data_IF_534716504965
#
_entry.id   IF_534716504965
#
_cell.length_a   1.000
_cell.length_b   1.000
_cell.length_c   1.000
_cell.angle_alpha   90.00
_cell.angle_beta   90.00
_cell.angle_gamma   90.00
#
_symmetry.space_group_name_H-M   'P 1'
#
loop_
_entity.id
_entity.type
_entity.pdbx_description
1 polymer ?
#
# COMPACT_ATOMS: atom_id res chain seq x y z
N UNK A 1 -7.15 26.05 12.95
CA UNK A 1 -5.96 25.14 11.79
C UNK A 1 -4.81 25.19 12.17
N UNK A 2 -3.83 23.96 12.25
CA UNK A 2 -2.58 23.96 12.43
C UNK A 2 -2.31 22.53 11.07
N UNK A 3 -2.10 23.40 10.29
CA UNK A 3 -1.38 22.81 9.38
C UNK A 3 0.37 22.76 9.28
N UNK A 4 0.81 24.27 10.63
CA UNK A 4 1.68 24.65 10.57
C UNK A 4 2.69 23.86 11.81
N UNK A 5 2.69 22.32 11.59
CA UNK A 5 3.86 21.60 12.39
C UNK A 5 4.47 20.90 11.95
N UNK A 6 4.66 21.09 10.08
CA UNK A 6 5.83 20.72 9.44
C UNK A 6 7.47 20.95 9.84
N UNK A 7 7.50 21.56 11.36
CA UNK A 7 9.03 21.83 11.78
C UNK A 7 9.84 21.11 11.96
N UNK A 8 9.54 19.45 12.55
CA UNK A 8 10.59 18.67 12.95
C UNK A 8 10.06 17.27 12.51
N UNK A 9 9.39 16.96 11.55
CA UNK A 9 9.47 15.59 11.20
C UNK A 9 10.63 14.97 10.95
N UNK A 10 11.11 13.82 11.39
CA UNK A 10 12.61 13.12 11.02
C UNK A 10 12.11 12.97 9.47
N UNK A 11 13.22 12.33 8.65
CA UNK A 11 13.20 12.16 7.61
C UNK A 11 12.24 10.25 7.35
N UNK A 12 12.34 9.63 8.45
CA UNK A 12 11.71 8.62 8.74
C UNK A 12 10.08 8.77 8.46
N UNK A 13 10.06 9.84 9.13
CA UNK A 13 8.30 10.41 9.87
C UNK A 13 7.81 10.89 7.94
N UNK A 14 8.46 12.13 7.54
CA UNK A 14 8.35 12.18 5.94
C UNK A 14 8.35 10.98 4.89
N UNK A 15 9.08 9.71 5.03
CA UNK A 15 9.24 8.88 4.38
C UNK A 15 7.58 7.92 4.91
N UNK A 16 7.46 7.78 5.43
CA UNK A 16 6.11 7.09 6.24
C UNK A 16 5.15 7.53 5.65
N UNK A 17 4.92 9.02 5.65
CA UNK A 17 3.98 9.83 5.45
C UNK A 17 3.53 9.31 3.94
N UNK A 18 4.71 9.88 3.16
CA UNK A 18 4.86 9.90 1.33
C UNK A 18 4.46 8.22 0.99
N UNK A 19 4.96 7.13 1.92
CA UNK A 19 4.78 5.83 1.08
C UNK A 19 3.25 5.35 1.41
N UNK A 20 3.02 5.30 2.92
CA UNK A 20 1.79 5.55 3.42
C UNK A 20 0.67 5.68 2.54
N UNK A 21 0.53 7.04 2.17
CA UNK A 21 -0.47 8.17 1.21
C UNK A 21 -0.47 7.96 -0.02
N UNK A 22 0.75 7.37 -0.70
CA UNK A 22 0.90 6.92 -1.99
C UNK A 22 0.08 5.62 -2.11
N UNK A 23 0.90 4.57 -0.98
CA UNK A 23 -0.14 3.61 -1.20
C UNK A 23 -1.33 3.17 -1.27
N UNK A 24 -1.45 3.86 -0.61
CA UNK A 24 -3.38 3.94 -0.13
C UNK A 24 -3.85 4.88 -1.08
N UNK A 25 -3.38 5.60 -2.00
CA UNK A 25 -4.11 6.16 -2.97
C UNK A 25 -4.29 5.24 -4.14
N UNK A 26 -2.88 4.29 -4.10
CA UNK A 26 -2.62 3.59 -5.19
C UNK A 26 -3.77 2.35 -5.14
N UNK A 27 -3.84 1.96 -3.87
CA UNK A 27 -5.00 0.76 -3.69
C UNK A 27 -6.42 1.17 -3.84
N UNK A 28 -7.23 2.95 -3.62
CA UNK A 28 -8.25 3.20 -3.79
C UNK A 28 -8.15 2.95 -5.32
N UNK A 29 -7.45 3.59 -5.96
CA UNK A 29 -7.41 3.44 -7.31
C UNK A 29 -7.77 1.56 -8.23
N UNK A 30 -7.07 0.70 -7.39
CA UNK A 30 -7.53 -0.43 -7.09
C UNK A 30 -8.66 -1.27 -7.43
N UNK A 31 -9.58 -0.74 -5.86
CA UNK A 31 -10.51 -0.81 -5.49
C UNK A 31 -11.63 0.01 -6.72
N UNK A 32 -11.33 1.02 -7.53
CA UNK A 32 -12.38 1.58 -8.14
C UNK A 32 -11.90 0.83 -9.43
N UNK A 33 -10.74 0.29 -9.78
CA UNK A 33 -10.50 -0.71 -11.10
C UNK A 33 -11.65 -1.82 -11.10
N UNK A 34 -11.70 -2.46 -10.11
CA UNK A 34 -12.15 -3.32 -9.52
C UNK A 34 -14.13 -3.53 -9.72
N UNK A 35 -14.54 -2.02 -9.48
CA UNK A 35 -15.57 -1.73 -9.07
C UNK A 35 -16.16 -1.58 -10.75
N UNK A 36 -14.90 -1.24 -11.95
CA UNK A 36 -15.27 -0.96 -13.46
C UNK A 36 -14.96 -2.00 -13.69
N UNK A 37 -14.42 -3.40 -13.48
CA UNK A 37 -14.30 -4.45 -14.10
C UNK A 37 -12.95 -4.27 -14.86
N UNK A 38 -12.08 -3.27 -14.41
CA UNK A 38 -11.10 -3.13 -14.88
C UNK A 38 -9.93 -4.07 -15.03
N UNK A 39 -9.89 -5.27 -15.85
CA UNK A 39 -8.74 -6.62 -15.42
C UNK A 39 -8.06 -6.22 -16.67
N UNK A 40 -6.25 -6.37 -16.36
CA UNK A 40 -5.84 -6.86 -15.08
C UNK A 40 -4.92 -5.35 -14.30
N UNK A 41 -5.46 -4.17 -15.00
CA UNK A 41 -5.29 -2.90 -14.17
C UNK A 41 -5.90 -2.83 -12.44
N UNK A 42 -6.56 -3.42 -12.18
CA UNK A 42 -7.09 -3.94 -10.22
C UNK A 42 -5.74 -4.74 -9.92
N UNK A 43 -5.35 -5.48 -10.25
CA UNK A 43 -4.40 -6.62 -9.97
C UNK A 43 -3.31 -6.04 -9.66
N UNK A 44 -2.68 -5.21 -10.64
CA UNK A 44 -1.53 -4.20 -10.83
C UNK A 44 -1.30 -3.11 -9.99
N UNK A 45 -2.53 -2.81 -9.77
CA UNK A 45 -2.99 -1.13 -8.66
C UNK A 45 -2.39 -1.89 -7.10
N UNK A 46 -3.41 -3.18 -7.01
CA UNK A 46 -3.11 -3.65 -5.72
C UNK A 46 -2.15 -4.22 -5.18
N UNK A 47 -1.53 -4.97 -6.46
CA UNK A 47 0.13 -4.99 -5.91
C UNK A 47 1.06 -4.10 -5.59
N UNK A 48 0.89 -2.42 -6.50
CA UNK A 48 1.55 -1.53 -5.79
C UNK A 48 1.40 -1.23 -4.25
N UNK A 49 -0.44 -1.31 -4.26
CA UNK A 49 -0.50 -0.93 -2.52
C UNK A 49 -0.25 -1.90 -1.76
N UNK A 50 -0.18 -3.15 -1.74
CA UNK A 50 0.00 -3.87 -0.97
C UNK A 50 1.71 -4.00 -0.71
N UNK A 51 2.44 -3.80 -1.82
CA UNK A 51 3.87 -3.74 -1.09
C UNK A 51 4.23 -2.30 -0.93
N UNK A 52 3.65 -1.20 -1.00
CA UNK A 52 3.44 -0.13 -0.38
C UNK A 52 3.39 -0.17 1.24
N UNK A 53 1.93 -0.74 1.31
CA UNK A 53 1.53 -1.09 3.06
C UNK A 53 2.34 -1.95 3.73
N UNK A 54 3.23 -2.66 2.99
CA UNK A 54 3.66 -4.25 3.52
C UNK A 54 5.30 -2.79 3.58
N UNK A 55 5.52 -2.26 3.26
CA UNK A 55 6.72 -1.24 3.55
C UNK A 55 6.46 -0.24 4.70
N UNK A 56 5.03 0.00 4.83
CA UNK A 56 4.38 1.02 6.28
C UNK A 56 4.69 0.25 7.35
N UNK A 57 4.73 -1.27 7.13
CA UNK A 57 4.24 -1.89 8.17
C UNK A 57 5.37 -2.56 8.92
N UNK A 58 7.10 -2.58 7.91
CA UNK A 58 8.17 -2.53 8.24
C UNK A 58 8.90 -1.62 8.82
N UNK A 59 8.74 -0.03 8.32
CA UNK A 59 8.82 0.99 9.18
C UNK A 59 8.55 1.50 10.57
N UNK A 60 7.22 0.67 10.72
CA UNK A 60 6.80 1.22 11.87
C UNK A 60 6.76 -0.26 12.91
N UNK A 61 7.81 -1.35 12.19
CA UNK A 61 7.69 -2.16 13.00
C UNK A 61 6.56 -2.95 13.55
N UNK A 62 5.38 -2.86 12.95
CA UNK A 62 4.00 -3.46 12.98
C UNK A 62 4.31 -4.98 12.17
N UNK A 63 4.54 -5.80 12.56
CA UNK A 63 4.44 -7.06 12.47
C UNK A 63 3.22 -7.70 11.94
N UNK A 64 1.99 -7.30 12.30
CA UNK A 64 0.47 -7.64 11.93
C UNK A 64 0.31 -7.20 10.85
N UNK A 65 0.56 -5.44 10.79
CA UNK A 65 0.69 -5.05 9.16
C UNK A 65 1.24 -5.23 8.15
N UNK A 66 2.56 -6.07 8.34
CA UNK A 66 3.92 -6.56 7.56
C UNK A 66 3.21 -8.03 7.24
N UNK A 67 2.48 -9.04 8.05
CA UNK A 67 2.02 -10.37 7.91
C UNK A 67 0.98 -9.89 6.62
N UNK A 68 -0.32 -9.41 7.30
CA UNK A 68 -1.37 -9.28 6.59
C UNK A 68 -1.05 -8.88 4.61
N UNK A 69 -0.24 -7.44 4.60
CA UNK A 69 -0.07 -7.57 3.19
C UNK A 69 1.29 -8.46 2.49
N UNK A 70 2.23 -9.38 3.36
CA UNK A 70 2.70 -10.25 3.05
C UNK A 70 1.95 -11.59 2.57
N UNK A 71 0.90 -11.82 3.34
CA UNK A 71 0.04 -12.99 2.76
C UNK A 71 -0.34 -12.52 1.73
N UNK A 72 -1.55 -11.24 2.28
CA UNK A 72 -1.98 -10.57 0.52
C UNK A 72 -1.26 -10.52 -1.23
N UNK A 73 -0.33 -10.14 -0.80
CA UNK A 73 0.83 -9.94 -1.88
C UNK A 73 1.24 -11.72 -2.25
N UNK A 74 1.57 -12.42 -1.28
CA UNK A 74 1.70 -14.34 -2.03
C UNK A 74 0.39 -14.77 -2.32
N UNK A 75 -0.85 -14.66 -2.04
CA UNK A 75 -2.03 -15.00 -2.15
C UNK A 75 -2.34 -14.42 -3.89
N UNK A 76 -2.19 -13.07 -3.70
CA UNK A 76 -2.43 -12.15 -5.46
C UNK A 76 -1.12 -12.78 -6.03
N UNK A 77 0.04 -12.97 -6.18
CA UNK A 77 1.04 -13.68 -6.90
C UNK A 77 0.79 -14.64 -7.32
N UNK A 78 0.29 -15.87 -6.71
CA UNK A 78 -0.32 -16.95 -6.72
C UNK A 78 -1.49 -17.16 -7.67
N UNK A 79 -2.59 -16.31 -7.62
CA UNK A 79 -3.31 -16.49 -7.99
C UNK A 79 -3.79 -16.12 -9.86
N UNK A 80 -2.93 -15.18 -9.93
CA UNK A 80 -2.34 -14.60 -11.00
C UNK A 80 -1.15 -15.61 -11.73
N UNK A 81 -0.31 -15.96 -11.44
CA UNK A 81 0.42 -17.33 -12.09
C UNK A 81 -0.32 -18.30 -12.30
N UNK A 82 -1.27 -18.75 -11.57
CA UNK A 82 -2.63 -20.28 -11.71
C UNK A 82 -3.69 -20.00 -12.85
N UNK A 83 -3.52 -18.54 -13.42
CA UNK A 83 -4.11 -18.39 -14.81
C UNK A 83 -3.31 -19.44 -15.93
#
# INVERSE_FOLDING_TARGET
>A
MPFDTLAFASARERLVFAVKWSASAIQIMGYTATGFGLTPWNLYLFLIGVVGWFAVGALWNDKALMLVHLVALGAMIAGMASG
#
